data_IF_276644248138
#
_entry.id   IF_276644248138
#
_cell.length_a   1.000
_cell.length_b   1.000
_cell.length_c   1.000
_cell.angle_alpha   90.00
_cell.angle_beta   90.00
_cell.angle_gamma   90.00
#
_symmetry.space_group_name_H-M   'P 1'
#
loop_
_entity.id
_entity.type
_entity.pdbx_description
1 polymer ?
#
# COMPACT_ATOMS: atom_id res chain seq x y z
N UNK A 1 59.94 -10.17 37.12
CA UNK A 1 60.16 -8.47 37.24
C UNK A 1 60.04 -8.40 35.64
N UNK A 2 58.97 -7.61 34.96
CA UNK A 2 58.88 -7.09 34.25
C UNK A 2 57.61 -6.25 33.61
N UNK A 3 57.36 -5.08 34.13
CA UNK A 3 56.88 -4.14 33.16
C UNK A 3 56.94 -2.67 34.27
N UNK A 4 57.65 -1.96 33.71
CA UNK A 4 58.33 -0.09 33.78
C UNK A 4 58.29 0.26 32.80
N UNK A 5 58.19 0.05 31.45
CA UNK A 5 58.65 1.33 30.11
C UNK A 5 57.40 1.59 29.43
N UNK A 6 56.09 0.92 29.23
CA UNK A 6 55.29 1.19 28.38
C UNK A 6 54.02 2.50 28.48
N UNK A 7 54.36 3.31 29.86
CA UNK A 7 53.70 4.04 30.38
C UNK A 7 53.48 5.40 29.20
N UNK A 8 55.23 6.08 28.97
CA UNK A 8 55.06 7.33 28.36
C UNK A 8 55.11 7.47 26.67
N UNK A 9 54.71 6.23 26.09
CA UNK A 9 55.02 6.93 24.30
C UNK A 9 52.98 6.12 24.29
N UNK A 10 52.20 5.75 25.27
CA UNK A 10 51.06 5.97 25.03
C UNK A 10 50.15 7.51 25.04
N UNK A 11 50.87 8.17 26.13
CA UNK A 11 50.79 9.83 26.14
C UNK A 11 51.15 10.53 25.14
N UNK A 12 52.12 10.57 24.68
CA UNK A 12 52.74 11.41 23.82
C UNK A 12 51.40 11.41 22.24
N UNK A 13 51.33 10.27 22.01
CA UNK A 13 50.92 9.76 20.44
C UNK A 13 48.67 10.20 21.06
N UNK A 14 48.75 10.51 21.78
CA UNK A 14 46.90 11.05 22.08
C UNK A 14 46.94 12.49 22.28
N UNK A 15 47.93 12.87 22.55
CA UNK A 15 47.97 14.99 22.78
C UNK A 15 48.44 15.58 21.13
N UNK A 16 48.54 14.71 20.29
CA UNK A 16 49.40 15.20 19.07
C UNK A 16 48.15 14.95 18.06
N UNK A 17 46.80 13.76 18.40
CA UNK A 17 45.51 13.62 17.95
C UNK A 17 44.55 14.46 17.67
N UNK A 18 44.54 15.19 19.20
CA UNK A 18 43.84 16.36 19.83
C UNK A 18 43.89 17.72 19.00
N UNK A 19 45.17 18.16 18.51
CA UNK A 19 45.27 19.81 17.85
C UNK A 19 44.91 19.78 15.77
N UNK A 20 45.29 18.60 15.80
CA UNK A 20 45.02 18.16 14.05
C UNK A 20 43.04 17.58 13.96
N UNK A 21 42.64 17.53 14.88
CA UNK A 21 40.97 17.63 14.49
C UNK A 21 40.63 19.09 14.91
N UNK A 22 40.88 20.08 15.16
CA UNK A 22 40.06 21.01 15.53
C UNK A 22 41.10 22.33 14.28
N UNK A 23 41.46 21.71 13.49
CA UNK A 23 41.75 22.52 12.13
C UNK A 23 40.75 21.94 10.63
N UNK A 24 40.40 20.89 10.93
CA UNK A 24 39.39 20.40 10.00
C UNK A 24 38.20 20.72 10.00
N UNK A 25 37.40 21.23 11.23
CA UNK A 25 35.94 21.31 11.37
C UNK A 25 35.62 22.58 11.25
N UNK A 26 36.25 23.41 10.84
CA UNK A 26 36.10 25.11 10.71
C UNK A 26 36.08 25.17 9.00
N UNK A 27 36.67 23.97 8.49
CA UNK A 27 36.67 24.17 6.73
C UNK A 27 35.43 23.78 5.77
N UNK A 28 34.25 22.78 7.00
CA UNK A 28 32.91 22.10 6.23
C UNK A 28 32.32 23.51 6.82
N UNK A 29 32.26 24.84 7.62
CA UNK A 29 31.07 25.45 7.91
C UNK A 29 30.63 26.54 7.15
N UNK A 30 31.88 26.75 6.50
CA UNK A 30 31.71 27.60 5.05
C UNK A 30 31.46 27.09 3.50
N UNK A 31 31.30 26.00 3.47
CA UNK A 31 30.44 24.94 2.48
C UNK A 31 29.07 24.78 3.06
N UNK A 32 28.61 24.35 3.99
CA UNK A 32 27.43 24.32 4.13
C UNK A 32 26.02 25.53 4.21
N UNK A 33 26.59 26.59 5.13
CA UNK A 33 26.03 27.91 4.25
C UNK A 33 25.98 28.23 3.06
N UNK A 34 26.14 27.88 1.89
CA UNK A 34 26.20 28.12 0.73
C UNK A 34 25.33 27.61 -0.24
N UNK A 35 25.06 26.66 0.37
CA UNK A 35 23.95 25.22 0.06
C UNK A 35 22.39 25.85 0.33
N UNK A 36 22.32 26.17 1.75
CA UNK A 36 21.41 26.37 2.29
C UNK A 36 20.67 28.10 1.67
N UNK A 37 21.37 28.89 0.98
CA UNK A 37 21.17 30.08 0.68
C UNK A 37 20.89 29.78 -1.28
N UNK A 38 21.28 28.49 -1.91
CA UNK A 38 20.76 28.16 -3.13
C UNK A 38 19.56 27.48 -3.32
N UNK A 39 18.66 27.42 -2.30
CA UNK A 39 17.46 26.60 -1.52
C UNK A 39 16.50 27.47 -1.83
N UNK A 40 16.13 28.63 -1.41
CA UNK A 40 15.38 29.52 -1.29
C UNK A 40 14.86 29.86 -2.30
N UNK A 41 15.30 29.44 -3.32
CA UNK A 41 14.57 30.03 -5.04
C UNK A 41 13.88 28.58 -6.07
N UNK A 42 12.93 28.14 -5.17
CA UNK A 42 11.95 27.30 -6.32
C UNK A 42 11.36 26.61 -4.87
N UNK A 43 10.64 27.64 -4.35
CA UNK A 43 9.44 27.64 -3.48
C UNK A 43 8.23 26.91 -4.59
N UNK A 44 8.11 25.58 -4.92
CA UNK A 44 6.42 25.13 -5.48
C UNK A 44 5.67 25.59 -4.47
N UNK A 45 4.27 26.28 -4.41
CA UNK A 45 3.73 26.04 -3.83
C UNK A 45 3.38 24.96 -2.92
N UNK A 46 3.50 24.56 -1.88
CA UNK A 46 2.43 23.30 -1.61
C UNK A 46 1.21 23.47 -1.20
N UNK A 47 0.46 23.63 -2.68
CA UNK A 47 -0.86 23.31 -2.76
C UNK A 47 -1.22 22.69 -1.78
N UNK A 48 -2.47 22.30 -1.23
CA UNK A 48 -2.93 21.46 -0.42
C UNK A 48 -3.80 20.69 -1.96
N UNK A 49 -3.32 19.35 -1.86
CA UNK A 49 -3.60 18.37 -2.97
C UNK A 49 -5.43 18.34 -2.88
N UNK A 50 -5.55 19.77 -3.36
CA UNK A 50 -7.11 19.12 -3.44
C UNK A 50 -7.33 18.48 -4.73
N UNK A 51 -8.32 17.93 -4.64
CA UNK A 51 -9.11 16.86 -5.77
C UNK A 51 -8.90 17.57 -7.08
N UNK A 52 -7.69 16.53 -8.16
CA UNK A 52 -7.70 16.94 -9.30
C UNK A 52 -9.23 17.37 -10.34
N UNK A 53 -9.36 17.78 -10.83
CA UNK A 53 -10.26 18.56 -11.41
C UNK A 53 -11.39 17.77 -12.78
N UNK A 54 -11.48 16.30 -12.38
CA UNK A 54 -12.49 16.00 -13.38
C UNK A 54 -13.32 15.04 -11.96
N UNK A 55 -12.96 14.32 -10.94
CA UNK A 55 -13.69 13.42 -10.33
C UNK A 55 -14.23 14.88 -8.76
N UNK A 56 -15.20 14.71 -8.65
CA UNK A 56 -16.13 15.29 -7.49
C UNK A 56 -16.74 13.68 -6.45
N UNK A 57 -15.70 13.64 -5.84
CA UNK A 57 -15.90 12.62 -4.15
C UNK A 57 -16.67 12.71 -4.03
N UNK A 58 -17.01 14.45 -3.35
CA UNK A 58 -18.21 14.52 -2.21
C UNK A 58 -19.87 14.49 -3.20
N UNK A 59 -19.77 14.60 -4.54
CA UNK A 59 -21.00 14.36 -4.87
C UNK A 59 -21.64 12.99 -5.23
N UNK A 60 -20.08 12.08 -5.31
CA UNK A 60 -20.16 11.18 -5.24
C UNK A 60 -20.67 10.29 -3.93
N UNK A 61 -19.94 10.65 -2.61
CA UNK A 61 -20.74 10.18 -1.37
C UNK A 61 -21.96 10.60 -1.22
N UNK A 62 -22.22 11.38 -1.50
CA UNK A 62 -23.46 12.10 -1.48
C UNK A 62 -24.17 11.39 -2.01
N UNK A 63 -24.45 11.13 -3.27
CA UNK A 63 -25.29 10.13 -3.98
C UNK A 63 -26.21 8.71 -3.33
N UNK A 64 -24.77 8.13 -2.53
CA UNK A 64 -24.17 6.92 -1.73
C UNK A 64 -25.26 7.27 -0.62
N UNK A 65 -25.48 8.57 -0.39
CA UNK A 65 -26.53 8.35 0.99
C UNK A 65 -25.30 9.30 2.16
N UNK A 66 -24.03 9.09 1.83
CA UNK A 66 -23.03 9.73 3.06
C UNK A 66 -22.94 11.46 3.49
N UNK A 67 -22.89 11.90 4.43
CA UNK A 67 -22.92 12.90 5.36
C UNK A 67 -21.76 13.35 4.30
N UNK A 68 -22.26 14.68 3.56
CA UNK A 68 -21.67 15.23 2.42
C UNK A 68 -20.36 16.33 3.27
N UNK A 69 -20.77 16.44 4.54
CA UNK A 69 -19.88 17.95 5.60
C UNK A 69 -19.09 17.15 5.87
N UNK A 70 -19.10 15.82 6.91
CA UNK A 70 -18.13 14.87 7.14
C UNK A 70 -17.33 14.36 6.22
N UNK A 71 -17.72 13.89 5.24
CA UNK A 71 -16.83 13.39 3.90
C UNK A 71 -16.08 14.69 3.20
N UNK A 72 -16.34 15.65 3.44
CA UNK A 72 -15.55 16.85 2.81
C UNK A 72 -14.52 17.07 3.76
N UNK A 73 -15.11 17.26 5.42
CA UNK A 73 -14.16 17.39 5.82
C UNK A 73 -12.75 16.21 6.14
N UNK A 74 -13.13 14.94 6.02
CA UNK A 74 -12.25 13.78 6.05
C UNK A 74 -11.18 13.77 4.87
N UNK A 75 -11.64 14.31 3.84
CA UNK A 75 -10.99 14.30 2.87
C UNK A 75 -9.96 15.59 2.34
N UNK A 76 -10.72 16.70 2.76
CA UNK A 76 -9.85 18.22 2.69
C UNK A 76 -8.59 17.91 3.87
N UNK A 77 -8.93 16.99 4.93
CA UNK A 77 -8.14 17.31 6.00
C UNK A 77 -6.78 15.84 6.08
N UNK A 78 -7.13 15.11 4.78
CA UNK A 78 -6.54 14.11 4.34
C UNK A 78 -5.97 12.92 5.71
N UNK A 79 -7.49 12.67 6.13
CA UNK A 79 -7.69 11.87 7.24
C UNK A 79 -7.22 10.11 7.05
N UNK A 80 -7.45 9.86 6.25
CA UNK A 80 -7.08 8.17 5.33
C UNK A 80 -5.51 8.41 4.67
N UNK A 81 -5.21 9.84 4.72
CA UNK A 81 -3.28 9.30 3.73
C UNK A 81 -2.47 8.56 4.63
N UNK A 82 -2.61 8.79 5.86
CA UNK A 82 -1.58 7.27 6.39
C UNK A 82 -1.88 5.90 6.02
N UNK A 83 -3.26 5.58 6.44
CA UNK A 83 -3.49 4.47 6.27
C UNK A 83 -3.39 4.01 4.85
N UNK A 84 -3.58 5.15 3.72
CA UNK A 84 -3.07 4.46 2.12
C UNK A 84 -1.78 4.34 1.74
N UNK A 85 -0.96 5.06 2.84
CA UNK A 85 0.90 5.00 2.77
C UNK A 85 0.99 4.09 3.51
N UNK A 86 0.69 3.16 4.70
CA UNK A 86 0.28 1.80 5.09
C UNK A 86 0.02 0.69 4.54
N UNK A 87 -1.09 1.06 3.54
CA UNK A 87 -1.74 -0.36 2.91
C UNK A 87 -0.81 -0.91 1.57
N UNK A 88 -0.30 0.38 0.96
CA UNK A 88 0.62 0.54 0.05
C UNK A 88 2.09 0.18 0.29
N UNK A 89 2.94 0.31 0.87
CA UNK A 89 3.74 -0.42 1.81
C UNK A 89 3.82 -2.02 2.29
N UNK A 90 2.60 -1.87 2.88
CA UNK A 90 2.10 -3.29 3.16
C UNK A 90 2.54 -4.49 1.53
N UNK A 91 1.71 -4.01 0.67
CA UNK A 91 2.06 -4.61 -0.45
C UNK A 91 2.92 -4.42 -1.00
N UNK A 92 3.99 -3.49 -1.20
CA UNK A 92 5.11 -3.92 -1.59
C UNK A 92 6.06 -4.87 -0.73
N UNK A 93 5.99 -4.49 1.18
CA UNK A 93 6.40 -5.82 1.60
C UNK A 93 6.10 -7.12 1.21
N UNK A 94 5.02 -7.45 0.80
CA UNK A 94 4.23 -8.46 0.59
C UNK A 94 4.56 -9.52 -1.38
N UNK A 95 5.76 -7.96 -1.45
CA UNK A 95 5.83 -8.79 -3.01
C UNK A 95 4.93 -8.36 -4.22
N UNK A 96 3.37 -7.47 -3.44
CA UNK A 96 3.42 -6.52 -4.90
C UNK A 96 4.21 -5.73 -5.66
N UNK A 97 4.21 -5.71 -6.78
CA UNK A 97 4.64 -4.55 -7.39
C UNK A 97 3.94 -3.53 -8.47
N UNK A 98 2.66 -4.08 -8.70
CA UNK A 98 1.79 -3.23 -9.89
C UNK A 98 0.36 -3.61 -9.27
N UNK A 99 -0.54 -3.04 -10.12
CA UNK A 99 -2.06 -3.37 -9.65
C UNK A 99 -2.54 -4.09 -11.02
N UNK A 100 -3.63 -4.87 -10.89
CA UNK A 100 -4.24 -5.53 -9.90
C UNK A 100 -2.73 -6.56 -8.82
N UNK A 101 -2.70 -6.37 -7.90
CA UNK A 101 -1.87 -7.29 -7.26
C UNK A 101 -2.88 -7.86 -6.50
N UNK A 102 -3.05 -9.52 -6.97
CA UNK A 102 -4.15 -10.18 -6.05
C UNK A 102 -3.27 -11.48 -5.32
N UNK A 103 -3.78 -11.30 -3.93
CA UNK A 103 -3.30 -12.72 -2.73
C UNK A 103 -4.34 -13.02 -2.85
N UNK A 104 -4.25 -14.57 -2.69
CA UNK A 104 -5.26 -15.26 -2.21
C UNK A 104 -4.23 -16.66 -0.74
N UNK A 105 -4.60 -16.12 -0.20
CA UNK A 105 -3.96 -16.72 1.51
C UNK A 105 -5.56 -17.92 1.87
N UNK A 106 -4.68 -19.41 2.04
CA UNK A 106 -5.76 -20.11 2.97
C UNK A 106 -5.26 -20.13 4.43
N UNK A 107 -6.38 -19.58 5.27
CA UNK A 107 -5.81 -19.77 6.59
C UNK A 107 -5.81 -20.52 7.43
N UNK A 108 -6.18 -21.92 6.52
CA UNK A 108 -6.03 -23.60 7.42
C UNK A 108 -4.70 -23.80 7.16
N UNK A 109 -3.84 -23.89 6.25
CA UNK A 109 -2.58 -24.22 5.43
C UNK A 109 -1.62 -23.36 5.50
N UNK A 110 -1.67 -21.91 5.47
CA UNK A 110 -1.61 -20.44 6.02
C UNK A 110 -0.36 -20.62 4.42
N UNK A 111 -0.67 -21.60 2.86
CA UNK A 111 -0.43 -21.52 1.82
C UNK A 111 -1.06 -20.02 0.88
N UNK A 112 -0.13 -19.52 0.62
CA UNK A 112 -0.47 -18.51 -0.60
C UNK A 112 -0.27 -18.73 -1.74
N UNK A 113 -0.81 -17.77 -2.78
CA UNK A 113 -0.44 -17.56 -4.46
C UNK A 113 -0.58 -16.05 -4.99
N UNK A 114 0.27 -15.36 -5.63
CA UNK A 114 0.17 -14.16 -5.88
C UNK A 114 -0.64 -14.60 -7.50
N UNK A 115 -0.90 -13.48 -7.60
CA UNK A 115 -1.65 -13.98 -9.27
C UNK A 115 -1.12 -12.40 -10.04
N UNK A 116 -0.42 -11.79 -10.31
CA UNK A 116 -0.14 -11.04 -11.27
C UNK A 116 -1.12 -10.62 -12.48
N UNK A 117 -1.60 -9.48 -12.09
CA UNK A 117 -2.54 -8.83 -13.37
C UNK A 117 -4.07 -9.26 -13.09
N UNK A 118 -4.48 -8.55 -14.23
CA UNK A 118 -6.29 -9.46 -14.23
C UNK A 118 -6.35 -10.47 -15.00
N UNK A 119 -7.13 -11.35 -14.40
CA UNK A 119 -7.53 -12.85 -14.94
C UNK A 119 -8.92 -12.52 -15.28
N UNK A 120 -9.38 -13.45 -16.06
CA UNK A 120 -10.50 -13.91 -15.95
C UNK A 120 -11.31 -14.85 -14.85
N UNK A 121 -12.61 -14.83 -15.07
CA UNK A 121 -13.09 -16.11 -13.98
C UNK A 121 -12.89 -17.16 -13.69
N UNK A 122 -12.72 -17.62 -15.21
CA UNK A 122 -12.46 -19.07 -15.15
C UNK A 122 -10.93 -19.40 -14.60
N UNK A 123 -9.62 -18.67 -14.83
CA UNK A 123 -8.32 -18.46 -14.16
C UNK A 123 -8.25 -18.05 -12.89
N UNK A 124 -9.54 -17.23 -12.26
CA UNK A 124 -9.58 -16.98 -10.78
C UNK A 124 -9.90 -18.23 -10.09
N UNK A 125 -10.65 -18.74 -10.62
CA UNK A 125 -11.48 -20.19 -10.35
C UNK A 125 -10.22 -21.00 -9.88
N UNK A 126 -9.74 -21.39 -10.93
CA UNK A 126 -8.46 -22.63 -11.13
C UNK A 126 -7.14 -21.82 -9.72
N UNK A 127 -6.93 -20.76 -9.62
CA UNK A 127 -6.08 -20.41 -8.50
C UNK A 127 -7.04 -20.55 -7.28
N UNK A 128 -7.93 -20.50 -7.50
CA UNK A 128 -8.57 -20.90 -5.24
C UNK A 128 -8.96 -22.63 -5.51
N UNK A 129 -9.06 -23.41 -6.77
CA UNK A 129 -8.80 -24.50 -6.53
C UNK A 129 -7.42 -25.19 -6.44
N UNK A 130 -6.56 -24.85 -7.11
CA UNK A 130 -5.25 -24.93 -6.99
C UNK A 130 -4.53 -25.19 -4.91
N UNK A 131 -5.03 -23.62 -4.98
CA UNK A 131 -4.84 -23.06 -3.43
C UNK A 131 -5.06 -24.42 -2.75
N UNK A 132 -6.44 -24.24 -2.91
CA UNK A 132 -6.87 -25.26 -1.71
C UNK A 132 -6.77 -27.17 -2.02
N UNK A 133 -6.45 -27.18 -2.88
CA UNK A 133 -5.47 -28.24 -2.84
C UNK A 133 -3.82 -28.36 -2.94
N UNK A 134 -3.46 -27.41 -2.73
CA UNK A 134 -2.24 -27.40 -2.40
C UNK A 134 -0.93 -27.37 -3.61
N UNK A 135 -1.73 -27.22 -4.67
CA UNK A 135 -0.86 -27.42 -5.89
C UNK A 135 -0.54 -26.25 -6.48
N UNK A 136 0.80 -26.13 -7.47
CA UNK A 136 1.27 -25.02 -8.21
C UNK A 136 -0.64 -24.73 -9.50
N UNK A 137 -0.11 -23.57 -10.37
CA UNK A 137 -1.13 -23.08 -10.70
C UNK A 137 -0.31 -22.82 -12.18
N UNK A 138 -0.41 -23.78 -13.29
CA UNK A 138 0.06 -23.91 -14.75
C UNK A 138 -1.01 -22.94 -15.61
N UNK A 139 -0.12 -21.95 -16.03
CA UNK A 139 -1.13 -21.57 -17.65
C UNK A 139 -0.23 -21.29 -18.50
N UNK A 140 -0.95 -22.29 -19.43
CA UNK A 140 0.09 -22.06 -20.98
C UNK A 140 1.92 -22.95 -20.59
N UNK A 141 2.77 -21.87 -20.61
CA UNK A 141 3.66 -22.36 -20.27
C UNK A 141 4.50 -21.39 -18.87
N UNK A 142 3.97 -21.11 -18.06
CA UNK A 142 3.91 -20.37 -16.75
C UNK A 142 3.30 -20.73 -15.75
N UNK A 143 4.23 -21.57 -15.24
CA UNK A 143 3.44 -22.06 -13.55
C UNK A 143 4.16 -20.92 -12.63
N UNK A 144 2.80 -20.46 -11.93
CA UNK A 144 2.65 -20.03 -10.80
C UNK A 144 3.20 -21.09 -9.61
N UNK A 145 3.93 -20.71 -8.18
CA UNK A 145 4.69 -21.39 -7.61
C UNK A 145 3.80 -21.34 -6.51
N UNK A 146 2.82 -22.16 -5.76
CA UNK A 146 2.10 -21.97 -4.44
C UNK A 146 3.71 -21.65 -3.34
N UNK A 147 3.22 -20.63 -2.11
CA UNK A 147 4.29 -20.45 -1.46
C UNK A 147 3.79 -20.35 -0.49
N UNK A 148 4.51 -18.98 0.78
CA UNK A 148 3.80 -18.11 1.81
C UNK A 148 4.46 -16.82 1.54
N UNK A 149 3.20 -15.72 1.56
CA UNK A 149 4.24 -14.77 1.27
C UNK A 149 4.62 -14.30 2.83
N UNK A 150 5.74 -13.98 2.98
CA UNK A 150 6.08 -13.87 4.41
C UNK A 150 6.05 -12.64 5.03
N UNK A 151 5.55 -11.66 4.59
CA UNK A 151 4.89 -9.76 4.87
C UNK A 151 3.77 -9.73 4.36
N UNK A 152 2.83 -10.28 4.54
CA UNK A 152 1.97 -10.08 4.14
C UNK A 152 0.67 -9.90 5.26
N UNK A 153 0.27 -8.46 5.52
CA UNK A 153 -0.03 -8.06 6.61
C UNK A 153 -0.92 -8.30 6.67
N UNK A 154 -1.44 -9.57 8.01
CA UNK A 154 -3.09 -9.74 8.36
C UNK A 154 -4.03 -8.79 7.87
N UNK A 155 -4.85 -9.81 7.94
CA UNK A 155 -6.89 -9.50 8.36
C UNK A 155 -6.96 -8.86 9.60
N UNK A 156 -7.23 -7.48 9.59
CA UNK A 156 -7.25 -6.63 10.82
C UNK A 156 -8.88 -5.93 11.09
N UNK A 157 -9.14 -5.32 12.15
CA UNK A 157 -10.17 -4.76 12.35
C UNK A 157 -10.72 -3.49 11.24
N UNK A 158 -9.60 -2.54 10.95
CA UNK A 158 -9.34 -1.82 9.97
C UNK A 158 -9.90 -2.16 8.29
N UNK A 159 -9.57 -3.05 8.61
CA UNK A 159 -9.68 -3.33 7.08
C UNK A 159 -11.17 -3.83 6.64
N UNK A 160 -11.77 -3.22 4.90
CA UNK A 160 -12.98 -3.43 4.48
C UNK A 160 -12.99 -5.12 4.30
N UNK A 161 -14.03 -5.69 4.01
CA UNK A 161 -14.30 -6.76 3.80
C UNK A 161 -15.96 -7.58 3.32
N UNK A 162 -15.41 -7.81 2.16
CA UNK A 162 -16.96 -7.97 1.41
C UNK A 162 -16.77 -9.98 1.53
N UNK A 163 -17.86 -10.58 2.09
CA UNK A 163 -17.81 -11.79 2.20
C UNK A 163 -17.88 -11.97 3.59
N UNK A 164 -17.49 -13.31 4.18
CA UNK A 164 -17.52 -13.71 5.28
C UNK A 164 -16.01 -13.69 5.92
N UNK A 165 -15.55 -12.64 7.43
CA UNK A 165 -14.78 -12.58 7.76
C UNK A 165 -13.81 -14.17 7.86
N UNK A 166 -14.67 -14.84 8.38
CA UNK A 166 -13.84 -16.47 8.49
C UNK A 166 -14.32 -17.11 7.79
N UNK A 167 -13.95 -16.76 6.61
CA UNK A 167 -13.64 -17.39 5.12
C UNK A 167 -12.61 -18.23 5.36
N UNK A 168 -12.44 -19.58 4.86
CA UNK A 168 -10.93 -20.37 4.49
C UNK A 168 -10.30 -19.29 3.52
N UNK A 169 -10.50 -19.00 2.80
CA UNK A 169 -9.91 -17.78 1.62
C UNK A 169 -9.79 -16.58 1.45
N UNK A 170 -8.72 -15.66 2.29
CA UNK A 170 -8.97 -14.21 2.12
C UNK A 170 -8.58 -13.69 1.00
N UNK A 171 -8.73 -13.35 -0.20
CA UNK A 171 -8.29 -12.85 -1.11
C UNK A 171 -7.96 -10.92 -0.83
N UNK A 172 -6.88 -10.97 -0.51
CA UNK A 172 -6.40 -9.39 -0.31
C UNK A 172 -6.15 -9.01 -2.20
N UNK A 173 -6.60 -8.14 -2.28
CA UNK A 173 -6.53 -6.98 -3.74
C UNK A 173 -5.25 -5.71 -3.50
N UNK A 174 -4.76 -5.68 -3.87
CA UNK A 174 -3.79 -4.24 -3.86
C UNK A 174 -3.91 -3.66 -5.22
N UNK A 175 -4.68 -2.49 -4.94
CA UNK A 175 -5.91 -1.94 -6.45
C UNK A 175 -5.58 -0.46 -6.63
N UNK A 176 -5.53 -0.02 -7.32
CA UNK A 176 -5.90 1.36 -7.90
C UNK A 176 -6.96 1.68 -8.57
N UNK A 177 -7.93 2.83 -8.08
CA UNK A 177 -9.13 2.88 -8.84
C UNK A 177 -9.05 3.83 -10.07
N UNK A 178 -7.83 4.18 -10.44
CA UNK A 178 -7.35 4.44 -12.22
C UNK A 178 -7.12 3.22 -13.05
N UNK A 179 -6.47 1.99 -12.22
CA UNK A 179 -5.77 1.34 -13.50
C UNK A 179 -7.31 0.33 -14.12
N UNK A 180 -6.82 0.25 -15.31
CA UNK A 180 -7.50 -0.08 -16.21
C UNK A 180 -7.91 -1.66 -15.87
N UNK A 181 -6.57 -2.47 -15.92
CA UNK A 181 -6.72 -3.75 -15.26
C UNK A 181 -7.04 -3.86 -13.88
N UNK A 182 -7.46 -3.00 -12.90
CA UNK A 182 -8.08 -3.36 -11.79
C UNK A 182 -9.72 -3.04 -11.83
N UNK A 183 -9.99 -2.41 -12.61
CA UNK A 183 -11.45 -2.03 -12.97
C UNK A 183 -12.10 -3.39 -14.30
N UNK A 184 -11.13 -4.06 -14.44
CA UNK A 184 -11.57 -5.18 -15.70
C UNK A 184 -11.13 -6.37 -14.77
N UNK A 185 -10.33 -6.76 -13.33
CA UNK A 185 -10.99 -7.85 -12.37
C UNK A 185 -11.75 -7.46 -11.80
N UNK A 186 -12.24 -6.49 -11.27
CA UNK A 186 -13.62 -5.60 -10.19
C UNK A 186 -14.60 -6.98 -10.53
N UNK A 187 -15.57 -6.91 -11.55
CA UNK A 187 -16.41 -7.84 -11.78
C UNK A 187 -15.41 -9.49 -11.76
N UNK A 188 -14.80 -9.68 -12.25
CA UNK A 188 -13.68 -11.45 -11.70
C UNK A 188 -14.09 -11.58 -10.24
N UNK A 189 -13.20 -10.76 -9.44
CA UNK A 189 -13.78 -10.76 -8.11
C UNK A 189 -15.25 -11.16 -7.56
N UNK A 190 -15.86 -10.38 -7.86
CA UNK A 190 -17.30 -10.21 -7.39
C UNK A 190 -17.77 -12.13 -8.24
N UNK A 191 -18.12 -11.92 -9.51
CA UNK A 191 -18.12 -13.71 -9.64
C UNK A 191 -17.51 -15.02 -8.39
N UNK A 192 -16.63 -14.73 -8.27
CA UNK A 192 -15.84 -15.28 -7.74
C UNK A 192 -16.33 -15.59 -6.13
N UNK A 193 -16.73 -14.31 -5.58
CA UNK A 193 -17.01 -14.21 -4.55
C UNK A 193 -18.87 -14.92 -4.21
N UNK A 194 -19.37 -14.45 -5.52
CA UNK A 194 -20.86 -15.35 -5.37
C UNK A 194 -20.70 -16.55 -5.84
N UNK A 195 -19.77 -17.27 -6.29
CA UNK A 195 -20.10 -18.50 -7.07
C UNK A 195 -19.41 -19.27 -6.07
N UNK A 196 -18.45 -18.53 -4.69
CA UNK A 196 -17.76 -19.15 -3.52
C UNK A 196 -18.35 -18.75 -2.47
N UNK A 197 -19.56 -18.25 -2.27
CA UNK A 197 -20.03 -17.68 -0.91
C UNK A 197 -20.28 -18.30 0.40
N UNK A 198 -19.62 -17.50 0.75
CA UNK A 198 -19.10 -18.41 2.62
C UNK A 198 -17.64 -18.72 2.01
N UNK A 199 -16.65 -18.81 1.22
CA UNK A 199 -15.69 -19.36 1.23
C UNK A 199 -14.64 -18.33 0.94
N UNK A 200 -15.27 -17.60 0.49
CA UNK A 200 -14.02 -16.72 0.25
C UNK A 200 -14.35 -14.96 0.47
N UNK A 201 -13.50 -14.73 1.40
CA UNK A 201 -13.84 -12.61 1.69
C UNK A 201 -12.73 -12.13 0.81
N UNK A 202 -12.92 -11.33 -0.23
CA UNK A 202 -12.17 -10.07 -0.23
C UNK A 202 -11.98 -8.95 0.16
N UNK A 203 -10.63 -8.75 0.58
CA UNK A 203 -10.31 -7.43 1.07
C UNK A 203 -9.48 -6.13 0.19
N UNK A 204 -9.84 -5.24 0.56
CA UNK A 204 -9.37 -4.46 -0.93
C UNK A 204 -8.74 -2.96 0.14
N UNK A 205 -7.18 -3.19 -0.38
CA UNK A 205 -6.12 -2.32 0.33
C UNK A 205 -5.82 -1.45 -1.12
N UNK A 206 -5.35 -0.16 -0.82
CA UNK A 206 -4.76 0.52 -1.54
C UNK A 206 -3.76 0.49 -1.90
N UNK A 207 -3.72 0.87 -3.39
CA UNK A 207 -1.94 0.83 -3.70
C UNK A 207 -1.76 1.78 -4.90
N UNK A 208 -1.93 2.89 -4.67
CA UNK A 208 -1.72 4.19 -5.90
C UNK A 208 -0.58 4.12 -6.56
N UNK A 209 -0.62 3.73 -7.84
CA UNK A 209 0.52 4.05 -8.64
C UNK A 209 0.49 5.32 -9.02
N UNK A 210 0.66 6.63 -7.98
CA UNK A 210 1.01 8.17 -8.69
C UNK A 210 1.39 8.08 -9.52
N UNK A 211 2.89 7.78 -9.91
CA UNK A 211 3.51 8.05 -11.02
C UNK A 211 2.92 7.73 -12.69
N UNK A 212 1.68 6.92 -12.33
CA UNK A 212 0.91 6.20 -13.56
C UNK A 212 -0.37 6.96 -13.71
N UNK A 213 -1.13 7.26 -12.52
CA UNK A 213 -1.96 7.60 -12.05
C UNK A 213 -2.19 8.46 -11.07
N UNK A 214 -2.19 10.04 -11.79
CA UNK A 214 -1.87 11.04 -10.63
C UNK A 214 -3.22 11.60 -9.53
N UNK A 215 -4.43 10.44 -9.80
CA UNK A 215 -5.56 10.83 -9.02
C UNK A 215 -5.91 9.33 -8.16
N UNK A 216 -5.11 8.27 -8.49
CA UNK A 216 -5.29 7.26 -7.60
C UNK A 216 -5.14 7.51 -6.26
N UNK A 217 -4.45 8.47 -5.28
CA UNK A 217 -4.40 8.37 -4.19
C UNK A 217 -5.52 9.36 -3.61
N UNK A 218 -5.59 10.26 -4.24
CA UNK A 218 -7.31 10.79 -4.10
C UNK A 218 -8.39 9.77 -3.88
N UNK A 219 -8.51 9.10 -4.84
CA UNK A 219 -9.92 8.11 -5.00
C UNK A 219 -9.63 7.08 -3.75
N UNK A 220 -8.55 6.51 -3.27
CA UNK A 220 -7.88 5.97 -2.48
C UNK A 220 -8.30 6.69 -1.05
N UNK A 221 -7.89 7.42 -0.69
CA UNK A 221 -8.44 8.38 0.37
C UNK A 221 -9.84 8.68 0.82
N UNK A 222 -10.76 9.16 -0.83
CA UNK A 222 -11.67 9.34 -0.62
C UNK A 222 -12.50 8.12 -0.14
N UNK A 223 -12.07 7.12 -0.78
CA UNK A 223 -13.10 5.28 -0.37
C UNK A 223 -12.58 5.12 0.63
N UNK A 224 -11.55 5.42 1.47
CA UNK A 224 -11.40 5.39 3.10
C UNK A 224 -12.54 6.16 3.63
N UNK A 225 -12.65 7.66 3.59
CA UNK A 225 -12.65 8.79 4.31
C UNK A 225 -14.58 7.76 4.02
N UNK A 226 -15.08 7.68 3.02
CA UNK A 226 -16.74 6.37 2.91
C UNK A 226 -16.86 5.38 3.76
N UNK A 227 -15.72 4.67 3.59
CA UNK A 227 -15.82 3.97 4.79
C UNK A 227 -15.78 4.08 6.52
N UNK A 228 -14.68 5.01 6.87
CA UNK A 228 -14.33 5.88 7.87
C UNK A 228 -16.12 6.76 8.58
N UNK A 229 -16.89 6.84 7.43
CA UNK A 229 -18.15 7.31 7.94
C UNK A 229 -19.24 6.69 8.03
N UNK A 230 -19.05 5.81 7.01
CA UNK A 230 -20.36 4.85 6.75
C UNK A 230 -20.33 3.57 6.94
N UNK A 231 -19.11 2.76 7.92
CA UNK A 231 -18.49 1.79 7.62
C UNK A 231 -18.19 0.77 5.98
N UNK A 232 -18.43 -0.73 6.40
CA UNK A 232 -17.56 -1.53 5.61
C UNK A 232 -18.85 -1.14 4.34
N UNK A 233 -20.33 -1.14 4.60
CA UNK A 233 -21.04 -1.56 2.99
C UNK A 233 -20.75 0.28 2.75
N UNK A 234 -20.43 1.32 2.97
CA UNK A 234 -20.31 2.09 2.43
C UNK A 234 -18.80 2.40 1.46
N UNK A 235 -17.63 1.73 2.39
CA UNK A 235 -16.54 1.63 1.62
C UNK A 235 -16.78 0.68 0.27
N UNK A 236 -17.28 -0.08 0.22
CA UNK A 236 -17.98 -1.07 -0.81
C UNK A 236 -18.81 -0.27 -1.73
N UNK A 237 -19.40 0.75 -1.59
CA UNK A 237 -20.33 1.21 -2.55
C UNK A 237 -19.98 2.15 -3.20
N UNK A 238 -18.84 2.90 -2.52
CA UNK A 238 -18.26 3.91 -2.88
C UNK A 238 -17.19 3.19 -4.13
N UNK A 239 -16.26 2.03 -3.72
CA UNK A 239 -15.64 1.15 -3.87
C UNK A 239 -15.87 1.04 -5.42
N UNK A 240 -17.34 0.19 -5.91
CA UNK A 240 -17.79 -0.39 -6.48
C UNK A 240 -18.26 0.75 -7.49
N UNK A 241 -18.65 1.99 -7.22
CA UNK A 241 -18.80 3.07 -7.84
C UNK A 241 -17.59 3.54 -8.61
N UNK A 242 -16.60 3.50 -8.23
CA UNK A 242 -15.31 3.64 -8.78
C UNK A 242 -14.64 3.04 -9.62
N UNK A 243 -14.78 1.70 -9.56
CA UNK A 243 -14.43 0.65 -10.32
C UNK A 243 -15.29 1.10 -11.67
N UNK A 244 -16.00 1.54 -11.58
CA UNK A 244 -17.61 1.94 -13.02
C UNK A 244 -17.02 3.05 -13.76
N UNK A 245 -16.59 4.29 -13.05
CA UNK A 245 -15.88 5.26 -13.73
C UNK A 245 -14.81 5.25 -14.63
#
# INVERSE_FOLDING_TARGET
MENSKNSNIVQLVLVAALVGAAFYIGSLSSKVGKLEEANKGTGVPTQAAGEPATFDSVALASSLGLDSGAFKTCVDNRDTKARVEEEEKGGQSAGVQGTPGIIMFDTQTGNSVVIPGAVDPTTMQLFLDNLLAGKDTTLGTQTIKLGKVENLIALNDADYVRGDKSARVLLFEYSDYDCPFCKQVHPTLQTLLDDNAGKVAWIYRQFPLDQLHPTARSKSEAALCAGKIGGNDAFWAFSDALATL
#
